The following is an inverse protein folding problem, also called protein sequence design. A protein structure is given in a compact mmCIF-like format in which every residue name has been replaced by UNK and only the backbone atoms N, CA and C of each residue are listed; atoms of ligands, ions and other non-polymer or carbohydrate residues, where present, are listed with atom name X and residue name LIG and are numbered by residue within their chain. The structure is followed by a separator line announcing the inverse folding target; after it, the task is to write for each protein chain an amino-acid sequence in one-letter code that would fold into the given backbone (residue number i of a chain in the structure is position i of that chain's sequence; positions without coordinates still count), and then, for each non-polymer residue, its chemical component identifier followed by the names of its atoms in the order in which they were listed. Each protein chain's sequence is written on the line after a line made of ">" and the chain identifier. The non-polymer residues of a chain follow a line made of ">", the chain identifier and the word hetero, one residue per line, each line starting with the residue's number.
data_IF_122928997165
#
_entry.id   IF_122928997165
#
_cell.length_a   1.000
_cell.length_b   1.000
_cell.length_c   1.000
_cell.angle_alpha   90.00
_cell.angle_beta   90.00
_cell.angle_gamma   90.00
#
_symmetry.space_group_name_H-M   'P 1'
#
loop_
_entity.id
_entity.type
_entity.pdbx_description
1 polymer ?
#
# COMPACT_ATOMS: atom_id res chain seq x y z
N UNK A 1 19.07 -4.28 11.27
CA UNK A 1 18.83 -3.67 10.22
C UNK A 1 18.98 -4.13 8.80
N UNK A 2 18.08 -3.65 7.86
CA UNK A 2 18.76 -4.53 6.30
C UNK A 2 18.04 -2.91 5.36
N UNK A 3 19.05 -2.71 4.71
CA UNK A 3 18.36 -1.74 3.57
C UNK A 3 18.32 -2.57 1.94
N UNK A 4 17.69 -2.45 1.06
CA UNK A 4 17.79 -2.53 -0.33
C UNK A 4 17.65 -1.83 -1.55
N UNK A 5 18.98 -1.84 -1.88
CA UNK A 5 19.15 -0.65 -3.31
C UNK A 5 19.06 -1.51 -4.32
N UNK A 6 17.65 -0.90 -4.97
CA UNK A 6 16.97 -1.28 -6.04
C UNK A 6 17.00 -0.57 -6.97
N UNK A 7 17.50 -0.97 -8.02
CA UNK A 7 17.83 -0.58 -9.97
C UNK A 7 16.50 0.22 -10.19
N UNK A 8 16.80 1.27 -10.48
CA UNK A 8 15.41 2.14 -11.38
C UNK A 8 15.69 3.01 -12.85
N UNK A 9 14.93 3.22 -13.32
CA UNK A 9 15.09 4.58 -14.73
C UNK A 9 14.95 5.65 -13.84
N UNK A 10 15.88 6.56 -15.24
CA UNK A 10 15.85 7.77 -14.75
C UNK A 10 13.85 8.54 -14.93
N UNK A 11 13.39 7.63 -15.82
CA UNK A 11 12.29 8.42 -16.55
C UNK A 11 11.21 7.98 -15.04
N UNK A 12 10.99 7.11 -14.43
CA UNK A 12 10.41 6.69 -13.22
C UNK A 12 10.89 7.56 -11.82
N UNK A 13 12.29 8.35 -12.02
CA UNK A 13 12.98 8.80 -10.80
C UNK A 13 12.38 10.39 -10.95
N UNK A 14 12.44 10.79 -12.42
CA UNK A 14 12.15 12.36 -12.64
C UNK A 14 10.62 12.79 -12.75
N UNK A 15 9.83 11.72 -13.31
CA UNK A 15 8.67 11.87 -12.79
C UNK A 15 8.03 11.94 -11.80
N UNK A 16 8.52 10.96 -10.13
CA UNK A 16 7.88 11.23 -8.77
C UNK A 16 8.75 12.31 -8.37
N UNK A 17 10.31 12.69 -8.29
CA UNK A 17 11.05 13.61 -7.78
C UNK A 17 10.15 15.12 -8.29
N UNK A 18 9.19 15.54 -9.49
CA UNK A 18 8.64 16.07 -10.10
C UNK A 18 7.16 16.51 -8.98
N UNK A 19 6.96 15.51 -8.15
CA UNK A 19 5.94 15.47 -7.21
C UNK A 19 6.04 15.50 -6.02
N UNK A 20 6.46 16.64 -5.09
CA UNK A 20 7.05 17.00 -3.39
C UNK A 20 6.21 16.04 -2.39
N UNK A 21 4.81 16.58 -2.74
CA UNK A 21 3.78 15.64 -2.10
C UNK A 21 2.76 14.09 -1.91
N UNK A 22 4.31 14.20 -2.27
CA UNK A 22 4.09 12.19 -2.57
C UNK A 22 4.45 11.54 -0.79
N UNK A 23 2.87 10.31 -0.44
CA UNK A 23 2.96 10.11 0.95
C UNK A 23 3.61 8.63 0.38
N UNK A 24 3.35 8.16 -0.52
CA UNK A 24 3.57 6.60 -1.10
C UNK A 24 3.84 6.70 -2.16
N UNK A 25 4.59 5.29 -2.60
CA UNK A 25 4.82 4.94 -4.06
C UNK A 25 5.02 3.37 -4.35
N UNK A 26 4.30 2.56 -5.48
CA UNK A 26 4.28 1.66 -5.62
C UNK A 26 6.11 1.59 -6.64
N UNK A 27 6.59 0.91 -5.77
CA UNK A 27 7.68 0.03 -6.78
C UNK A 27 7.63 -0.99 -7.80
N UNK A 28 6.85 -1.03 -8.95
CA UNK A 28 6.72 -2.59 -9.47
C UNK A 28 7.31 -3.22 -10.02
N UNK A 29 7.73 -4.80 -9.87
CA UNK A 29 8.04 -5.80 -10.46
C UNK A 29 7.50 -6.24 -11.60
N UNK A 30 7.78 -6.35 -12.66
CA UNK A 30 7.32 -6.95 -14.03
C UNK A 30 6.37 -8.12 -14.27
N UNK A 31 7.89 -9.08 -12.97
CA UNK A 31 7.23 -10.66 -12.96
C UNK A 31 5.98 -10.87 -11.77
N UNK A 32 4.69 -11.22 -12.21
CA UNK A 32 3.92 -12.04 -10.90
C UNK A 32 4.04 -12.77 -10.42
N UNK A 33 5.25 -13.13 -9.89
CA UNK A 33 5.46 -15.20 -9.63
C UNK A 33 6.74 -14.73 -8.42
N UNK A 34 7.04 -13.62 -8.22
CA UNK A 34 8.33 -13.50 -7.11
C UNK A 34 7.94 -12.48 -5.73
N UNK A 35 8.05 -13.39 -4.82
CA UNK A 35 7.33 -12.51 -3.51
C UNK A 35 8.84 -11.79 -3.34
N UNK A 36 8.73 -10.22 -2.63
CA UNK A 36 10.06 -9.65 -2.17
C UNK A 36 9.82 -9.93 -0.73
N UNK A 37 10.86 -10.36 -0.31
CA UNK A 37 11.27 -10.86 1.26
C UNK A 37 12.46 -9.90 1.56
N UNK A 38 12.79 -9.41 1.11
CA UNK A 38 13.79 -8.64 1.77
C UNK A 38 13.89 -7.90 2.45
N UNK A 39 13.37 -7.12 2.71
CA UNK A 39 13.32 -6.07 3.76
C UNK A 39 11.53 -6.86 4.80
N UNK A 40 11.33 -6.19 6.08
CA UNK A 40 10.70 -6.17 6.80
C UNK A 40 10.24 -4.50 7.06
N UNK A 41 8.47 -4.34 6.67
CA UNK A 41 7.80 -3.38 7.04
C UNK A 41 8.97 -2.32 8.17
N UNK A 42 9.25 -0.89 7.66
CA UNK A 42 9.49 -0.08 8.23
C UNK A 42 10.87 -0.03 7.93
N UNK A 43 11.84 -0.87 6.77
CA UNK A 43 13.19 -0.50 6.57
C UNK A 43 13.14 -0.24 5.40
N UNK A 44 14.42 0.80 5.00
CA UNK A 44 14.87 1.29 4.10
C UNK A 44 14.66 0.66 3.08
N UNK A 45 14.41 1.30 1.47
CA UNK A 45 14.13 0.99 0.36
C UNK A 45 14.89 2.21 -0.33
N UNK A 46 16.07 2.28 -1.38
CA UNK A 46 16.83 3.15 -1.73
C UNK A 46 16.69 2.86 -3.45
N UNK A 47 17.02 3.70 -3.54
CA UNK A 47 16.51 4.04 -5.37
C UNK A 47 18.08 4.46 -6.20
N UNK A 48 18.43 3.73 -6.91
CA UNK A 48 19.80 2.98 -7.72
C UNK A 48 19.42 3.32 -9.17
N UNK A 49 19.76 4.51 -10.12
CA UNK A 49 19.94 4.60 -11.34
C UNK A 49 20.91 3.88 -11.89
N UNK A 50 19.74 3.37 -13.05
CA UNK A 50 20.68 2.24 -14.08
C UNK A 50 22.06 3.07 -14.69
N UNK A 51 23.02 2.07 -15.52
CA UNK A 51 23.92 2.66 -16.14
C UNK A 51 23.54 3.82 -17.49
N UNK A 52 24.71 4.76 -17.45
CA UNK A 52 25.72 5.02 -16.95
C UNK A 52 25.41 6.03 -15.40
N UNK A 53 24.65 6.23 -15.28
CA UNK A 53 24.80 7.24 -14.19
C UNK A 53 25.09 6.67 -12.78
N UNK A 54 24.92 5.53 -12.38
CA UNK A 54 24.63 4.61 -11.32
C UNK A 54 25.08 5.55 -9.93
N UNK A 55 23.94 6.65 -9.67
CA UNK A 55 23.78 7.02 -8.27
C UNK A 55 22.85 6.43 -7.55
N UNK A 56 23.00 6.95 -6.48
CA UNK A 56 21.79 6.60 -5.21
C UNK A 56 20.84 8.22 -5.53
N UNK A 57 19.63 8.33 -5.55
CA UNK A 57 18.63 9.34 -5.86
C UNK A 57 17.40 9.40 -4.83
N UNK A 58 17.57 9.02 -3.91
CA UNK A 58 16.63 8.85 -3.28
C UNK A 58 16.24 7.51 -2.56
N UNK A 59 15.27 7.43 -2.14
CA UNK A 59 14.89 6.11 -0.63
C UNK A 59 13.23 6.21 -0.22
N UNK A 60 12.89 5.36 -0.08
CA UNK A 60 11.42 4.83 0.91
C UNK A 60 11.35 4.39 1.81
N UNK A 61 10.58 3.91 2.94
CA UNK A 61 10.29 2.68 3.41
C UNK A 61 9.47 1.74 3.14
N UNK A 62 9.90 0.65 2.87
CA UNK A 62 9.53 -0.25 2.99
C UNK A 62 7.89 -0.74 3.81
N UNK A 63 6.63 -0.88 2.85
CA UNK A 63 5.64 -1.06 3.49
C UNK A 63 4.89 -2.16 3.64
N UNK A 64 4.85 -2.80 2.50
CA UNK A 64 4.23 -3.53 1.56
C UNK A 64 4.23 -4.52 0.70
N UNK A 65 3.88 -6.22 0.27
CA UNK A 65 4.32 -6.42 -0.85
C UNK A 65 3.25 -7.04 -0.80
N UNK A 66 2.40 -6.76 -2.55
CA UNK A 66 1.19 -7.94 -3.03
C UNK A 66 1.31 -8.12 -4.33
N UNK A 67 0.81 -9.12 -5.01
CA UNK A 67 0.43 -9.44 -6.16
C UNK A 67 -0.86 -8.71 -6.74
N UNK A 68 -0.79 -8.11 -7.67
CA UNK A 68 -1.93 -7.40 -8.09
C UNK A 68 -2.22 -7.33 -9.70
N UNK A 69 -3.27 -7.61 -10.14
CA UNK A 69 -3.51 -7.22 -11.85
C UNK A 69 -2.63 -6.14 -12.06
N UNK A 70 -2.48 -5.33 -13.18
CA UNK A 70 -1.86 -4.39 -13.43
C UNK A 70 -3.11 -3.24 -13.42
N UNK A 71 -4.02 -3.57 -13.77
CA UNK A 71 -5.33 -2.51 -13.45
C UNK A 71 -5.78 -1.99 -12.42
N UNK A 72 -5.88 -2.94 -10.56
CA UNK A 72 -5.80 -2.47 -9.37
C UNK A 72 -4.73 -2.41 -9.30
N UNK A 73 -3.29 -2.45 -9.67
CA UNK A 73 -2.47 -2.05 -9.27
C UNK A 73 -1.78 -0.21 -9.11
N UNK A 74 -2.85 -0.17 -11.27
CA UNK A 74 -3.18 1.68 -11.41
C UNK A 74 -4.17 2.30 -10.72
N UNK A 75 -5.34 1.71 -10.26
CA UNK A 75 -6.30 1.89 -9.60
C UNK A 75 -5.80 2.64 -8.27
N UNK A 76 -4.72 1.43 -7.19
CA UNK A 76 -4.70 1.76 -6.10
C UNK A 76 -3.28 3.03 -5.69
N UNK A 77 -3.09 2.79 -7.02
CA UNK A 77 -1.97 3.99 -6.77
C UNK A 77 -1.77 5.23 -7.95
N UNK A 78 -2.86 5.13 -8.69
CA UNK A 78 -2.44 5.63 -9.91
C UNK A 78 -1.10 6.49 -10.65
N UNK A 79 -0.76 7.94 -10.95
CA UNK A 79 0.87 8.22 -10.59
C UNK A 79 1.58 7.82 -9.75
N UNK A 80 1.51 7.65 -8.36
CA UNK A 80 2.82 7.10 -7.50
C UNK A 80 3.30 5.61 -8.25
N UNK A 81 2.87 5.28 -9.31
CA UNK A 81 3.51 4.14 -9.77
C UNK A 81 4.29 4.64 -10.60
N UNK A 82 4.61 5.91 -10.45
CA UNK A 82 5.52 6.98 -11.46
C UNK A 82 5.92 6.88 -13.41
N UNK A 83 4.36 6.56 -13.44
CA UNK A 83 4.17 7.13 -14.97
C UNK A 83 2.31 7.97 -14.80
N UNK A 84 2.07 8.76 -16.19
CA UNK A 84 1.07 9.17 -15.89
C UNK A 84 -0.45 8.77 -16.80
N UNK A 85 -0.37 7.11 -17.24
CA UNK A 85 -1.39 6.54 -17.22
C UNK A 85 -1.42 5.13 -17.02
N UNK A 86 -2.36 4.52 -17.10
CA UNK A 86 -2.22 3.00 -17.29
C UNK A 86 -2.00 2.60 -18.36
N UNK A 87 -1.77 2.72 -19.92
CA UNK A 87 -1.74 2.08 -20.93
C UNK A 87 -0.04 2.17 -21.02
N UNK A 88 0.72 3.61 -20.33
CA UNK A 88 1.54 3.95 -20.18
C UNK A 88 2.30 2.85 -19.28
N UNK A 89 1.97 2.61 -17.91
CA UNK A 89 2.44 1.86 -17.19
C UNK A 89 2.50 0.33 -17.83
N UNK A 90 1.62 -0.45 -18.51
CA UNK A 90 1.78 -1.39 -19.16
C UNK A 90 3.02 -1.50 -20.15
N UNK A 91 3.04 -0.56 -21.16
CA UNK A 91 4.18 -0.46 -22.21
C UNK A 91 5.38 -0.68 -21.33
N UNK A 92 5.71 -0.09 -20.15
CA UNK A 92 6.82 0.07 -19.40
C UNK A 92 7.10 -1.65 -18.96
N UNK A 93 5.60 -2.17 -18.55
CA UNK A 93 6.00 -3.47 -17.87
C UNK A 93 6.37 -4.83 -18.59
N UNK A 94 5.48 -4.60 -19.84
CA UNK A 94 5.25 -5.53 -21.12
C UNK A 94 7.29 -5.15 -21.07
N UNK A 95 7.91 -3.82 -21.60
CA UNK A 95 9.28 -4.08 -22.17
C UNK A 95 10.04 -4.86 -21.34
N UNK A 96 9.79 -4.97 -20.17
CA UNK A 96 10.68 -5.98 -19.05
C UNK A 96 10.04 -7.09 -18.79
N UNK A 97 9.07 -7.83 -19.64
CA UNK A 97 8.50 -9.09 -19.61
C UNK A 97 9.02 -9.81 -20.39
N UNK A 98 9.27 -11.56 -20.23
CA UNK A 98 9.65 -12.15 -21.25
C UNK A 98 8.92 -12.65 -21.81
N UNK A 99 7.55 -12.60 -22.05
CA UNK A 99 6.25 -13.18 -23.02
C UNK A 99 5.74 -11.98 -23.33
N UNK A 100 4.55 -11.99 -24.17
CA UNK A 100 4.06 -10.98 -25.06
C UNK A 100 3.09 -11.39 -24.14
N UNK A 101 2.69 -10.07 -23.71
CA UNK A 101 1.19 -10.17 -23.04
C UNK A 101 0.19 -9.94 -24.34
N UNK A 102 -1.44 -10.77 -23.91
CA UNK A 102 -2.22 -10.28 -24.66
C UNK A 102 -3.11 -8.98 -24.11
N UNK A 103 -2.90 -7.87 -25.46
CA UNK A 103 -3.40 -6.73 -25.14
C UNK A 103 -4.76 -6.67 -23.98
N UNK A 104 -5.19 -7.58 -24.38
CA UNK A 104 -6.41 -7.35 -23.30
C UNK A 104 -6.56 -8.28 -21.77
N UNK A 105 -5.65 -8.98 -21.85
CA UNK A 105 -4.70 -9.60 -20.03
C UNK A 105 -4.66 -8.59 -18.86
N UNK A 106 -5.33 -8.94 -18.41
CA UNK A 106 -4.98 -7.87 -16.87
C UNK A 106 -4.44 -8.61 -16.12
N UNK A 107 -2.56 -8.89 -16.45
CA UNK A 107 -2.06 -10.00 -15.94
C UNK A 107 -1.42 -9.26 -14.90
N UNK A 108 -1.04 -10.51 -13.41
CA UNK A 108 0.02 -10.06 -12.16
C UNK A 108 1.02 -8.90 -12.26
N UNK A 109 1.69 -8.52 -11.61
CA UNK A 109 2.61 -7.68 -11.09
C UNK A 109 2.77 -7.26 -10.18
N UNK A 110 3.61 -7.56 -9.54
CA UNK A 110 4.75 -7.52 -8.35
C UNK A 110 4.64 -5.72 -7.88
N UNK A 111 4.27 -5.91 -6.55
CA UNK A 111 3.91 -4.10 -5.99
C UNK A 111 4.78 -4.23 -4.35
N UNK A 112 5.64 -3.61 -4.65
CA UNK A 112 6.56 -3.24 -3.29
C UNK A 112 6.10 -1.75 -3.14
N UNK A 113 5.31 -1.97 -2.12
CA UNK A 113 4.54 -0.71 -1.51
C UNK A 113 5.88 -0.32 -0.45
N UNK A 114 5.91 1.35 -0.63
CA UNK A 114 6.91 2.05 -0.43
C UNK A 114 5.98 3.29 0.42
N UNK A 115 6.50 3.92 1.43
CA UNK A 115 5.90 5.16 2.24
C UNK A 115 7.23 5.98 2.38
N UNK A 116 6.76 7.39 2.60
CA UNK A 116 7.39 8.76 2.95
C UNK A 116 8.61 8.18 1.94
N UNK A 117 8.33 8.55 0.65
CA UNK A 117 9.56 8.58 -0.29
C UNK A 117 9.96 10.39 -0.06
N UNK A 118 11.91 9.81 -0.88
CA UNK A 118 12.59 10.98 -0.86
C UNK A 118 12.90 10.77 -2.04
N UNK A 119 13.45 12.20 -2.75
CA UNK A 119 14.13 12.41 -3.79
C UNK A 119 14.93 13.26 -3.76
N UNK A 120 16.18 12.94 -4.29
CA UNK A 120 17.28 14.25 -4.13
C UNK A 120 17.54 14.68 -5.30
N UNK A 121 17.89 16.09 -5.22
CA UNK A 121 18.58 16.80 -6.51
C UNK A 121 19.66 16.23 -6.61
N UNK A 122 20.40 16.50 -8.30
CA UNK A 122 21.42 15.90 -8.95
C UNK A 122 22.65 16.34 -7.69
N UNK A 123 22.81 17.38 -7.52
CA UNK A 123 24.15 17.73 -6.69
C UNK A 123 24.12 16.76 -5.30
N UNK A 124 23.31 16.27 -4.95
CA UNK A 124 22.41 15.94 -3.88
C UNK A 124 23.21 13.39 -3.93
N UNK A 125 23.08 13.99 -5.06
CA UNK A 125 22.83 12.10 -5.30
C UNK A 125 24.55 11.73 -4.65
N UNK A 126 24.46 10.54 -4.07
CA UNK A 126 25.50 9.67 -3.47
C UNK A 126 25.33 8.27 -4.63
N UNK A 127 26.79 8.51 -4.56
CA UNK A 127 27.55 7.53 -5.51
C UNK A 127 27.36 5.51 -4.57
N UNK A 128 27.07 5.31 -5.88
CA UNK A 128 26.65 3.69 -5.75
C UNK A 128 27.91 2.78 -4.99
N UNK A 129 27.39 2.38 -3.69
CA UNK A 129 28.88 1.47 -2.99
C UNK A 129 29.08 0.64 -4.09
N UNK A 130 30.98 0.53 -3.43
CA UNK A 130 31.78 0.00 -4.61
C UNK A 130 31.67 -1.45 -4.74
N UNK A 131 30.89 -2.06 -4.12
CA UNK A 131 30.70 -3.40 -3.78
C UNK A 131 29.55 -3.99 -4.79
N UNK A 132 28.85 -2.96 -5.17
CA UNK A 132 27.39 -2.99 -6.22
C UNK A 132 27.84 -3.33 -7.48
N UNK A 133 27.96 -4.88 -8.23
CA UNK A 133 27.82 -5.69 -8.92
C UNK A 133 27.50 -4.54 -9.93
N UNK A 134 27.97 -4.34 -11.78
CA UNK A 134 27.35 -3.85 -12.68
C UNK A 134 26.20 -5.09 -13.02
N UNK A 135 26.58 -6.06 -12.54
CA UNK A 135 25.80 -7.45 -13.45
C UNK A 135 24.53 -7.71 -12.56
N UNK A 136 24.21 -6.73 -11.67
CA UNK A 136 22.82 -6.52 -10.53
C UNK A 136 21.55 -5.85 -10.93
N UNK A 137 20.92 -6.16 -11.87
CA UNK A 137 19.86 -5.32 -12.76
C UNK A 137 18.42 -5.20 -11.72
N UNK A 138 18.16 -6.23 -10.95
CA UNK A 138 17.13 -5.67 -9.85
C UNK A 138 17.82 -4.90 -8.31
N UNK A 139 18.20 -5.21 -7.68
CA UNK A 139 18.47 -4.86 -6.07
C UNK A 139 19.66 -5.49 -5.74
N UNK A 140 20.28 -4.80 -4.54
CA UNK A 140 20.96 -5.97 -3.38
C UNK A 140 20.22 -5.90 -2.22
N UNK A 141 20.24 -6.37 -0.97
CA UNK A 141 20.10 -6.05 0.24
C UNK A 141 21.59 -5.52 1.06
N UNK A 142 21.45 -4.67 2.06
CA UNK A 142 23.05 -4.54 2.72
C UNK A 142 22.44 -4.68 4.20
N UNK A 143 23.29 -5.58 4.88
CA UNK A 143 23.17 -5.45 6.63
C UNK A 143 23.71 -3.89 7.24
N UNK A 144 22.87 -3.03 7.62
CA UNK A 144 23.29 -1.97 8.47
C UNK A 144 24.21 -1.65 9.71
N UNK A 145 24.46 -3.12 9.95
CA UNK A 145 25.19 -3.51 10.95
C UNK A 145 26.21 -3.85 11.11
N UNK A 146 26.66 -4.12 9.60
CA UNK A 146 28.22 -4.35 9.17
C UNK A 146 28.30 -3.68 7.73
N UNK A 147 30.10 -3.86 7.82
CA UNK A 147 30.70 -2.63 6.23
C UNK A 147 29.93 -3.97 5.26
N UNK A 148 29.60 -3.11 3.85
CA UNK A 148 29.73 -2.00 3.68
C UNK A 148 28.47 -0.94 4.50
N UNK A 149 27.68 -1.44 4.50
CA UNK A 149 26.23 -1.55 5.09
C UNK A 149 25.87 -0.65 5.87
N UNK A 150 26.77 -0.79 6.77
CA UNK A 150 26.87 0.54 7.90
C UNK A 150 27.39 1.99 7.17
N UNK A 151 28.58 1.82 6.83
CA UNK A 151 28.88 3.00 6.29
C UNK A 151 27.99 4.03 5.04
N UNK A 152 27.75 3.03 3.93
CA UNK A 152 26.72 3.38 3.09
C UNK A 152 25.36 3.99 4.02
N UNK A 153 25.15 3.16 5.13
CA UNK A 153 23.78 3.96 5.40
C UNK A 153 24.22 4.99 6.30
N UNK A 154 25.31 5.41 7.08
CA UNK A 154 25.52 6.63 7.36
C UNK A 154 25.72 7.99 6.84
N UNK A 155 26.20 7.48 5.42
CA UNK A 155 25.97 8.75 4.39
C UNK A 155 24.66 8.77 4.08
N UNK A 156 23.89 8.15 3.74
CA UNK A 156 22.30 8.01 3.20
C UNK A 156 21.58 8.76 4.36
N UNK A 157 21.99 8.58 5.46
CA UNK A 157 21.21 9.13 6.88
C UNK A 157 21.52 10.67 7.34
N UNK A 158 22.82 10.45 6.67
CA UNK A 158 23.44 12.23 6.51
C UNK A 158 23.02 13.00 6.07
N UNK A 159 22.45 12.90 4.93
CA UNK A 159 22.19 13.56 4.02
C UNK A 159 20.49 13.67 4.10
N UNK A 160 19.77 12.76 4.59
CA UNK A 160 18.57 13.14 4.69
C UNK A 160 18.32 14.07 6.59
N UNK A 161 19.43 14.16 7.20
CA UNK A 161 19.35 15.17 8.12
C UNK A 161 19.39 16.57 7.72
N UNK A 162 20.28 16.49 6.86
CA UNK A 162 20.46 18.05 6.16
C UNK A 162 19.32 19.01 5.51
N UNK A 163 18.41 17.77 4.81
CA UNK A 163 16.95 17.83 4.39
C UNK A 163 16.23 17.97 5.93
N UNK A 164 15.60 19.75 5.19
CA UNK A 164 14.73 20.58 5.76
C UNK A 164 13.02 20.14 5.74
N UNK A 165 12.91 19.26 6.09
CA UNK A 165 11.16 18.79 5.66
C UNK A 165 10.57 17.20 6.21
N UNK A 166 9.97 16.97 5.57
CA UNK A 166 9.12 15.88 5.85
C UNK A 166 10.27 14.61 6.06
N UNK A 167 11.38 14.71 4.91
CA UNK A 167 12.06 13.10 5.53
C UNK A 167 12.72 12.66 6.37
N UNK A 168 13.19 14.09 7.08
CA UNK A 168 13.67 14.44 8.19
C UNK A 168 13.55 13.82 9.63
N UNK A 169 12.00 14.30 9.38
CA UNK A 169 11.25 13.71 10.65
C UNK A 169 10.92 12.34 10.97
N UNK A 170 10.69 11.54 10.17
CA UNK A 170 10.35 10.07 9.45
C UNK A 170 11.60 9.22 9.31
N UNK A 171 13.11 9.91 8.70
CA UNK A 171 14.11 8.83 9.64
C UNK A 171 14.19 9.03 11.31
N UNK A 172 13.83 10.42 11.52
CA UNK A 172 14.13 10.59 13.00
C UNK A 172 13.54 9.52 13.66
N UNK A 173 12.59 9.64 13.69
CA UNK A 173 11.36 8.68 14.61
C UNK A 173 11.67 6.97 13.80
N UNK A 174 12.18 6.50 12.65
CA UNK A 174 12.13 5.27 12.37
C UNK A 174 13.60 5.07 12.72
N UNK A 175 14.95 5.34 13.04
CA UNK A 175 16.21 5.11 12.34
C UNK A 175 16.44 5.58 14.64
N UNK A 176 16.26 6.23 15.08
CA UNK A 176 16.48 6.18 16.66
C UNK A 176 15.25 6.10 17.36
N UNK A 177 13.72 5.91 17.17
CA UNK A 177 12.81 5.40 17.71
C UNK A 177 12.70 4.34 18.14
N UNK A 178 12.54 4.09 19.35
CA UNK A 178 12.18 2.52 20.09
C UNK A 178 11.28 2.35 19.43
N UNK A 179 11.72 0.65 18.72
CA UNK A 179 10.47 -0.19 18.17
C UNK A 179 9.16 -0.23 19.18
N UNK A 180 8.29 1.28 18.68
CA UNK A 180 6.68 1.22 18.30
C UNK A 180 6.73 1.25 17.35
N UNK A 181 5.72 0.38 17.01
CA UNK A 181 5.00 0.17 15.95
C UNK A 181 3.95 1.43 16.15
N UNK A 182 4.38 2.84 15.38
CA UNK A 182 3.67 4.01 15.45
C UNK A 182 2.89 3.42 14.51
N UNK A 183 1.40 3.46 14.93
CA UNK A 183 -0.02 3.27 13.85
C UNK A 183 0.63 4.35 12.99
N UNK A 184 1.21 4.20 11.73
CA UNK A 184 1.38 5.65 10.82
C UNK A 184 0.42 5.15 10.00
N UNK A 185 0.51 7.10 9.81
CA UNK A 185 -0.72 7.11 8.54
C UNK A 185 -0.46 6.41 7.25
N UNK A 186 -1.42 5.51 6.80
CA UNK A 186 -0.76 4.88 5.66
C UNK A 186 -1.50 5.86 4.26
N UNK A 187 -0.65 5.24 3.34
CA UNK A 187 -1.31 6.33 1.81
C UNK A 187 -2.68 5.20 1.79
N UNK A 188 -3.45 6.38 0.77
CA UNK A 188 -5.04 5.54 0.74
C UNK A 188 -4.76 4.32 -0.68
N UNK A 189 -3.46 4.24 -1.18
CA UNK A 189 -3.20 3.12 -1.79
C UNK A 189 -3.03 1.63 -1.28
N UNK A 190 -1.98 2.31 0.09
CA UNK A 190 -1.41 1.07 0.80
C UNK A 190 -2.33 0.57 1.88
N UNK A 191 -3.26 1.28 2.22
CA UNK A 191 -4.46 1.39 2.57
C UNK A 191 -5.27 0.41 2.09
N UNK A 192 -5.42 0.60 1.19
CA UNK A 192 -6.23 -0.66 -0.28
C UNK A 192 -6.18 -1.61 -0.09
N UNK A 193 -4.56 -2.01 -0.48
CA UNK A 193 -4.02 -2.81 -0.80
C UNK A 193 -4.33 -4.04 0.48
N UNK A 194 -3.40 -3.18 1.57
CA UNK A 194 -3.93 -3.67 2.90
C UNK A 194 -4.61 -4.82 3.42
N UNK A 195 -5.58 -3.67 2.83
CA UNK A 195 -7.17 -5.10 3.72
C UNK A 195 -7.53 -5.57 2.70
N UNK A 196 -7.15 -5.42 1.84
CA UNK A 196 -7.68 -6.48 0.12
C UNK A 196 -6.78 -7.93 1.01
N UNK A 197 -5.84 -7.60 1.26
CA UNK A 197 -4.88 -8.64 1.55
C UNK A 197 -5.09 -9.54 2.99
N UNK A 198 -5.49 -8.82 4.06
CA UNK A 198 -5.89 -8.78 5.46
C UNK A 198 -7.09 -9.71 5.16
N UNK A 199 -8.00 -9.40 4.09
CA UNK A 199 -9.66 -10.25 4.08
C UNK A 199 -9.37 -11.21 3.41
N UNK A 200 -8.01 -11.54 2.71
CA UNK A 200 -7.47 -12.92 2.02
C UNK A 200 -8.59 -12.79 0.56
N UNK A 201 -8.82 -11.15 0.34
CA UNK A 201 -9.04 -10.82 -1.02
C UNK A 201 -10.80 -11.29 -1.67
N UNK A 202 -11.11 -11.39 -0.12
CA UNK A 202 -12.60 -11.76 0.13
C UNK A 202 -13.32 -10.98 0.46
N UNK A 203 -14.71 -10.45 0.24
CA UNK A 203 -15.99 -9.70 0.79
C UNK A 203 -15.77 -9.99 2.63
N UNK A 204 -15.95 -9.38 3.50
CA UNK A 204 -16.01 -9.68 4.78
C UNK A 204 -17.68 -10.43 5.07
N UNK A 205 -18.09 -9.78 4.38
CA UNK A 205 -19.79 -10.83 4.37
C UNK A 205 -19.85 -11.79 3.17
N UNK A 206 -20.11 -11.31 2.03
CA UNK A 206 -20.57 -11.93 1.00
C UNK A 206 -19.44 -13.24 0.98
N UNK A 207 -18.41 -13.15 1.07
CA UNK A 207 -17.08 -13.81 0.73
C UNK A 207 -16.86 -13.78 -1.17
N UNK A 208 -17.30 -13.01 -1.61
CA UNK A 208 -17.17 -12.50 -3.03
C UNK A 208 -15.18 -12.19 -3.14
N UNK A 209 -15.28 -12.94 -4.15
CA UNK A 209 -13.42 -13.12 -4.20
C UNK A 209 -13.43 -12.22 -5.76
N UNK A 210 -14.26 -11.37 -6.50
CA UNK A 210 -14.04 -10.86 -7.97
C UNK A 210 -13.53 -8.87 -7.59
N UNK A 211 -12.37 -9.59 -7.57
CA UNK A 211 -11.54 -8.50 -7.02
C UNK A 211 -12.11 -7.15 -7.35
N UNK A 212 -12.41 -6.57 -8.77
CA UNK A 212 -13.27 -5.57 -9.32
C UNK A 212 -13.70 -4.60 -8.69
N UNK A 213 -15.09 -6.31 -7.85
CA UNK A 213 -15.87 -5.29 -6.85
C UNK A 213 -15.96 -5.11 -5.65
N UNK A 214 -15.18 -5.40 -5.26
CA UNK A 214 -14.12 -5.28 -3.71
C UNK A 214 -13.48 -4.32 -3.41
N UNK A 215 -13.70 -3.30 -2.40
CA UNK A 215 -13.84 -2.05 -1.87
C UNK A 215 -12.92 -2.36 -0.38
N UNK A 216 -11.91 -1.39 -0.07
CA UNK A 216 -11.59 -1.45 1.45
C UNK A 216 -12.09 -0.27 1.68
N UNK A 217 -13.48 -0.32 2.76
CA UNK A 217 -14.80 0.17 3.16
C UNK A 217 -13.95 0.98 4.77
N UNK A 218 -13.79 2.14 4.80
CA UNK A 218 -13.68 2.94 6.52
C UNK A 218 -14.62 2.66 7.05
N UNK A 219 -14.88 2.04 8.56
CA UNK A 219 -15.45 1.96 9.38
C UNK A 219 -16.02 3.46 9.94
N UNK A 220 -15.30 4.33 10.18
CA UNK A 220 -15.72 5.71 10.40
C UNK A 220 -14.19 6.14 9.07
N UNK A 221 -15.12 6.98 8.53
CA UNK A 221 -14.73 7.78 7.06
C UNK A 221 -13.37 9.10 7.73
N UNK A 222 -12.47 9.07 7.15
CA UNK A 222 -11.24 10.58 7.29
C UNK A 222 -11.97 11.79 7.62
N UNK A 223 -13.07 12.21 6.74
CA UNK A 223 -14.42 13.05 6.96
C UNK A 223 -14.89 13.26 8.18
N UNK A 224 -14.87 12.55 8.80
CA UNK A 224 -15.57 12.20 10.38
C UNK A 224 -14.18 11.73 11.58
N UNK A 225 -12.80 11.76 11.09
CA UNK A 225 -11.73 12.21 12.01
C UNK A 225 -11.37 10.49 12.01
N UNK A 226 -12.10 9.88 10.91
CA UNK A 226 -11.48 8.67 10.88
C UNK A 226 -9.48 8.60 10.11
N UNK A 227 -9.19 7.54 10.33
CA UNK A 227 -7.59 7.05 9.60
C UNK A 227 -7.61 6.17 8.80
N UNK A 228 -6.58 5.98 7.83
CA UNK A 228 -6.53 4.95 7.13
C UNK A 228 -5.34 3.74 7.99
N UNK A 229 -6.33 3.24 8.89
CA UNK A 229 -5.64 2.21 10.01
C UNK A 229 -6.58 0.75 9.32
N UNK A 230 -6.48 -0.05 9.20
CA UNK A 230 -6.32 -1.53 8.85
C UNK A 230 -7.55 -1.65 9.61
N UNK A 231 -7.41 -1.67 11.33
CA UNK A 231 -8.68 -1.73 12.57
C UNK A 231 -10.04 -0.61 12.06
N UNK A 232 -9.97 0.14 11.22
CA UNK A 232 -10.89 0.89 10.93
C UNK A 232 -11.22 0.39 9.73
N UNK A 233 -11.49 -0.95 9.21
CA UNK A 233 -11.75 -1.09 7.89
C UNK A 233 -12.26 -2.52 7.42
N UNK A 234 -13.20 -2.49 5.97
CA UNK A 234 -13.79 -3.68 5.97
C UNK A 234 -13.49 -4.10 4.85
N UNK A 235 -13.58 -5.18 4.25
CA UNK A 235 -13.50 -5.47 2.52
C UNK A 235 -14.71 -5.54 2.12
N UNK A 236 -15.50 -5.01 1.52
CA UNK A 236 -16.63 -5.27 1.38
C UNK A 236 -16.94 -5.27 -0.21
N UNK A 237 -17.67 -5.71 -0.84
CA UNK A 237 -18.34 -5.75 -2.40
C UNK A 237 -18.77 -4.57 -2.50
N UNK A 238 -19.01 -3.78 -3.35
CA UNK A 238 -19.30 -2.46 -3.70
C UNK A 238 -20.80 -1.75 -3.55
N UNK A 239 -21.99 -2.59 -3.94
CA UNK A 239 -22.99 -2.82 -3.28
C UNK A 239 -23.56 -2.82 -2.20
N UNK A 240 -22.75 -3.66 -1.23
CA UNK A 240 -22.68 -4.07 0.87
C UNK A 240 -22.20 -2.87 1.46
N UNK A 241 -20.91 -1.72 0.23
CA UNK A 241 -20.17 -1.32 1.03
C UNK A 241 -21.52 0.44 1.15
N UNK A 242 -21.85 0.13 -0.15
CA UNK A 242 -22.86 1.59 -0.28
C UNK A 242 -24.06 1.48 0.51
N UNK A 243 -24.45 0.86 0.83
CA UNK A 243 -25.38 0.34 2.01
C UNK A 243 -25.30 0.55 3.20
N UNK A 244 -23.73 0.18 3.77
CA UNK A 244 -22.94 -0.06 4.98
C UNK A 244 -22.65 1.59 5.19
N UNK A 245 -22.08 2.12 4.12
CA UNK A 245 -22.09 4.21 4.15
C UNK A 245 -23.63 4.97 4.33
N UNK A 246 -24.45 3.87 3.64
CA UNK A 246 -26.01 4.76 3.61
C UNK A 246 -27.08 3.91 5.25
N UNK A 247 -25.89 3.50 5.91
CA UNK A 247 -26.38 2.41 7.44
C UNK A 247 -27.63 1.78 6.90
N UNK A 248 -28.00 1.30 5.99
CA UNK A 248 -28.55 -0.41 5.95
C UNK A 248 -28.04 -1.04 6.62
N UNK A 249 -26.60 -1.39 6.56
CA UNK A 249 -26.22 -2.31 7.05
C UNK A 249 -25.35 -1.98 7.74
N UNK A 250 -24.91 -2.86 9.09
CA UNK A 250 -24.31 -2.58 10.04
C UNK A 250 -23.51 -3.73 10.58
N UNK A 251 -22.60 -3.86 11.49
CA UNK A 251 -21.71 -4.57 12.27
C UNK A 251 -22.15 -4.87 14.11
N UNK A 252 -22.22 -5.65 14.53
CA UNK A 252 -22.74 -5.62 16.07
C UNK A 252 -21.07 -5.90 17.03
N UNK A 253 -21.08 -6.06 18.09
CA UNK A 253 -19.33 -6.39 18.84
C UNK A 253 -19.20 -7.54 18.52
N UNK A 254 -19.86 -8.28 18.34
CA UNK A 254 -19.49 -10.20 17.88
C UNK A 254 -19.38 -9.90 16.52
N UNK A 255 -19.11 -8.95 15.64
CA UNK A 255 -18.53 -9.10 14.24
C UNK A 255 -19.85 -9.62 14.02
N UNK A 256 -21.22 -9.66 13.95
CA UNK A 256 -22.26 -9.79 12.99
C UNK A 256 -23.02 -8.82 12.39
N UNK A 257 -23.58 -9.21 11.27
CA UNK A 257 -24.01 -8.67 9.80
C UNK A 257 -25.53 -8.17 10.99
N UNK A 258 -25.35 -7.10 11.03
CA UNK A 258 -26.64 -5.48 10.95
C UNK A 258 -27.53 -5.60 9.59
N UNK A 259 -28.60 -5.82 9.22
CA UNK A 259 -29.48 -4.98 8.41
C UNK A 259 -30.48 -4.46 9.28
N UNK A 260 -30.78 -3.19 8.62
CA UNK A 260 -32.20 -2.21 9.02
C UNK A 260 -32.83 -2.55 8.15
N UNK A 261 -34.36 -2.36 9.13
CA UNK A 261 -35.54 -2.82 8.61
C UNK A 261 -35.79 -1.67 7.94
N UNK A 262 -35.58 -0.79 7.25
CA UNK A 262 -35.17 0.30 6.71
C UNK A 262 -35.57 0.49 5.19
N UNK A 263 -34.29 -1.08 5.21
CA UNK A 263 -34.31 -1.66 3.52
C UNK A 263 -35.19 -1.66 2.88
N UNK A 264 -36.10 -2.38 3.78
CA UNK A 264 -37.44 -2.64 3.27
C UNK A 264 -38.39 -2.04 2.95
N UNK A 265 -38.16 -1.04 4.03
CA UNK A 265 -39.40 -0.11 4.06
C UNK A 265 -39.50 1.02 3.12
N UNK A 266 -38.28 1.06 2.89
CA UNK A 266 -37.79 2.53 2.09
C UNK A 266 -37.74 1.59 0.50
N UNK A 267 -37.35 0.53 0.09
CA UNK A 267 -37.40 0.06 -1.09
C UNK A 267 -37.74 -1.13 -1.54
N UNK A 268 -38.97 -1.28 -0.34
CA UNK A 268 -40.06 -2.94 -0.55
C UNK A 268 -38.96 -3.77 -0.96
N UNK A 269 -37.18 -4.45 -0.92
CA UNK A 269 -36.27 -5.29 -1.75
C UNK A 269 -35.56 -5.46 -0.30
N UNK A 270 -34.42 -6.28 -0.53
CA UNK A 270 -33.46 -6.27 0.24
C UNK A 270 -33.23 -7.81 0.62
N UNK A 271 -33.82 -8.82 0.17
CA UNK A 271 -34.10 -10.34 0.53
C UNK A 271 -32.87 -10.47 0.66
N UNK A 272 -31.91 -10.72 -0.61
CA UNK A 272 -30.56 -11.24 -0.67
C UNK A 272 -29.94 -10.23 0.76
N UNK A 273 -29.96 -9.50 1.00
CA UNK A 273 -28.90 -9.10 2.26
C UNK A 273 -29.59 -9.29 3.63
N UNK A 274 -31.17 -9.71 4.02
CA UNK A 274 -31.80 -9.99 4.88
C UNK A 274 -31.56 -11.72 5.70
N UNK A 275 -31.06 -12.68 4.33
CA UNK A 275 -30.36 -13.70 4.02
C UNK A 275 -29.33 -13.55 5.27
N UNK A 276 -27.88 -12.77 4.98
CA UNK A 276 -27.44 -12.86 5.72
C UNK A 276 -27.47 -11.70 7.21
N UNK A 277 -28.23 -11.43 7.50
CA UNK A 277 -28.56 -10.67 8.31
C UNK A 277 -28.23 -11.81 9.80
N UNK A 278 -27.42 -11.60 10.82
CA UNK A 278 -26.70 -12.21 12.10
C UNK A 278 -25.59 -13.29 11.62
N UNK A 279 -25.23 -13.22 9.92
CA UNK A 279 -24.11 -14.27 9.68
C UNK A 279 -22.66 -13.31 10.22
N UNK A 280 -21.66 -14.03 10.81
CA UNK A 280 -20.41 -13.63 11.34
C UNK A 280 -19.61 -13.12 9.72
N UNK A 281 -18.97 -11.95 10.23
CA UNK A 281 -18.01 -11.65 8.66
C UNK A 281 -16.52 -12.25 8.80
N UNK A 282 -16.01 -12.48 7.89
CA UNK A 282 -14.84 -12.80 7.90
C UNK A 282 -13.74 -11.78 8.40
N UNK A 283 -13.06 -12.14 9.19
CA UNK A 283 -12.04 -11.22 9.89
C UNK A 283 -10.86 -11.66 9.57
N UNK A 284 -9.48 -10.49 9.55
CA UNK A 284 -8.30 -10.94 9.48
C UNK A 284 -8.09 -12.21 10.91
N UNK A 285 -6.51 -12.68 10.20
CA UNK A 285 -6.34 -13.76 11.10
C UNK A 285 -5.82 -13.52 13.06
N UNK A 286 -5.15 -11.97 12.80
CA UNK A 286 -4.56 -11.42 14.17
C UNK A 286 -5.71 -10.61 14.24
N UNK A 287 -5.98 -10.24 15.84
CA UNK A 287 -6.57 -9.69 16.42
C UNK A 287 -6.61 -8.46 16.66
N UNK A 288 -5.03 -7.25 16.33
CA UNK A 288 -4.93 -6.16 16.13
C UNK A 288 -5.30 -5.80 14.97
N UNK A 289 -5.80 -6.57 13.90
CA UNK A 289 -5.91 -5.77 12.37
C UNK A 289 -7.63 -5.92 12.68
N UNK A 290 -8.19 -6.64 13.24
CA UNK A 290 -9.73 -6.72 13.12
C UNK A 290 -10.50 -5.48 13.62
N UNK A 291 -11.63 -5.14 12.99
CA UNK A 291 -12.00 -3.61 13.14
C UNK A 291 -12.55 -3.92 14.59
N UNK A 292 -11.58 -2.40 14.56
CA UNK A 292 -11.72 -2.32 16.73
C UNK A 292 -13.38 -1.74 17.37
N UNK A 293 -13.49 -1.85 18.13
CA UNK A 293 -15.23 -1.62 18.79
C UNK A 293 -15.37 -0.50 18.59
N UNK A 294 -14.64 0.80 18.50
CA UNK A 294 -14.96 2.27 19.25
C UNK A 294 -15.43 2.29 17.84
N UNK A 295 -14.79 1.62 16.67
CA UNK A 295 -15.11 2.81 15.17
C UNK A 295 -16.75 1.57 14.73
N UNK A 296 -16.86 0.31 14.86
CA UNK A 296 -17.88 -0.25 14.83
C UNK A 296 -19.22 0.27 15.68
N UNK A 297 -19.04 1.26 17.34
CA UNK A 297 -19.90 1.50 17.91
C UNK A 297 -20.02 2.82 17.19
N UNK A 298 -19.00 3.62 16.69
CA UNK A 298 -19.18 5.14 16.10
C UNK A 298 -20.28 4.74 15.28
N UNK A 299 -19.98 3.69 14.21
CA UNK A 299 -20.76 3.23 13.04
C UNK A 299 -22.03 3.29 13.39
N UNK A 300 -22.78 2.53 14.10
CA UNK A 300 -23.97 1.91 15.02
C UNK A 300 -24.54 3.12 15.46
N UNK A 301 -23.84 4.11 16.23
CA UNK A 301 -24.43 5.14 16.64
C UNK A 301 -24.51 6.18 16.08
N UNK A 302 -23.41 6.69 15.03
CA UNK A 302 -24.04 7.92 13.98
C UNK A 302 -24.53 7.37 12.68
N UNK A 303 -24.40 6.42 12.15
CA UNK A 303 -24.57 6.02 10.66
C UNK A 303 -25.81 5.04 10.58
N UNK A 304 -25.89 3.77 11.08
CA UNK A 304 -26.80 2.52 11.60
C UNK A 304 -28.03 3.20 11.09
N UNK A 305 -29.09 2.92 10.56
CA UNK A 305 -30.42 2.94 10.82
C UNK A 305 -31.19 2.18 11.58
N UNK A 306 -31.03 1.35 12.59
CA UNK A 306 -31.71 0.17 13.33
C UNK A 306 -32.16 -0.43 12.84
#
# INVERSE_FOLDING_TARGET
>A
MKAFLAVTDRGWYRFLHARPDLDEVNFWQPGGSRHFTALSPGQPFLFKLHAPDNFVVGGAFFAHFSLLPVSLAWEAFGEKNGVVSLPEMRRRVEKYRRSVADPHADYTIGCIILRDPFFWNQPDWLPTPTDFSREIVQGKTYDLRTEPGRSFWEEVAARLRQETGRGAQVVREQVYGEDRLVRTRLGQGTFRVLVTDLYHRRCAVTREKALPVLEAAHIRPVSAGGTHRVDNALLLRSDVHTLFDRGYIGVDPHHQLLVSRRLKADFDNGEHYYRLKGERLLLPKHDEDRPAGEFLEWHRDTVFLG
#
